data_IF_208151233255
#
_entry.id   IF_208151233255
#
_cell.length_a   1.000
_cell.length_b   1.000
_cell.length_c   1.000
_cell.angle_alpha   90.00
_cell.angle_beta   90.00
_cell.angle_gamma   90.00
#
_symmetry.space_group_name_H-M   'P 1'
#
loop_
_entity.id
_entity.type
_entity.pdbx_description
1 polymer ?
#
# COMPACT_ATOMS: atom_id res chain seq x y z
N UNK A 1 -8.67 13.93 3.08
CA UNK A 1 -8.66 12.78 4.93
C UNK A 1 -7.76 12.98 5.71
N UNK A 2 -7.56 13.28 6.59
CA UNK A 2 -7.03 13.50 8.16
C UNK A 2 -6.08 12.54 8.23
N UNK A 3 -5.06 12.73 8.13
CA UNK A 3 -4.14 11.53 9.16
C UNK A 3 -3.72 11.91 10.26
N UNK A 4 -4.17 11.46 11.21
CA UNK A 4 -3.38 11.55 12.61
C UNK A 4 -1.76 10.68 12.57
N UNK A 5 -0.94 11.84 13.39
CA UNK A 5 1.04 11.35 13.45
C UNK A 5 0.29 10.43 15.06
N UNK A 6 1.34 9.80 14.49
CA UNK A 6 1.50 8.79 15.75
C UNK A 6 2.78 9.46 16.31
N UNK A 7 2.63 9.38 17.90
CA UNK A 7 4.03 10.65 18.73
C UNK A 7 4.87 8.84 18.59
N UNK A 8 5.89 9.57 17.88
CA UNK A 8 7.06 8.50 17.89
C UNK A 8 6.71 7.03 17.42
N UNK A 9 5.55 6.42 16.95
CA UNK A 9 5.53 5.14 16.27
C UNK A 9 5.69 4.79 15.08
N UNK A 10 5.18 4.18 14.53
CA UNK A 10 4.50 3.51 13.20
C UNK A 10 3.52 3.95 13.02
N UNK A 11 2.87 4.42 11.68
CA UNK A 11 1.67 4.27 11.14
C UNK A 11 1.37 3.50 10.30
N UNK A 12 0.26 2.83 10.07
CA UNK A 12 -0.45 2.41 9.21
C UNK A 12 -1.79 2.62 8.75
N UNK A 13 -1.89 3.20 7.30
CA UNK A 13 -3.02 3.44 6.89
C UNK A 13 -4.05 1.85 6.52
N UNK A 14 -4.95 2.06 6.63
CA UNK A 14 -6.01 1.05 5.37
C UNK A 14 -6.76 2.28 4.92
N UNK A 15 -6.74 2.03 3.53
CA UNK A 15 -7.10 2.83 2.07
C UNK A 15 -7.93 2.22 1.42
N UNK A 16 -9.45 2.39 0.96
CA UNK A 16 -10.25 2.31 0.37
C UNK A 16 -10.56 3.06 -0.78
N UNK A 17 -9.53 3.04 -1.71
CA UNK A 17 -9.89 4.09 -2.63
C UNK A 17 -10.34 3.63 -4.08
N UNK A 18 -11.65 5.01 -4.37
CA UNK A 18 -12.71 4.58 -5.44
C UNK A 18 -12.10 4.46 -6.93
N UNK A 19 -11.09 5.40 -7.29
CA UNK A 19 -10.73 6.21 -8.59
C UNK A 19 -9.36 6.38 -8.18
N UNK A 20 -9.16 6.48 -9.31
CA UNK A 20 -7.52 6.98 -9.81
C UNK A 20 -6.90 7.85 -9.15
N UNK A 21 -7.85 8.86 -8.80
CA UNK A 21 -6.78 10.02 -8.01
C UNK A 21 -6.62 10.26 -6.92
N UNK A 22 -7.00 8.77 -6.34
CA UNK A 22 -7.19 8.89 -5.10
C UNK A 22 -5.94 7.77 -4.83
N UNK A 23 -4.66 7.60 -5.69
CA UNK A 23 -3.81 6.87 -5.60
C UNK A 23 -2.71 7.50 -5.31
N UNK A 24 -2.49 8.98 -5.67
CA UNK A 24 -1.68 9.97 -5.03
C UNK A 24 -1.45 9.70 -3.36
N UNK A 25 -2.64 9.40 -2.36
CA UNK A 25 -2.58 9.58 -1.34
C UNK A 25 -2.01 8.54 -0.75
N UNK A 26 -1.45 7.55 -1.68
CA UNK A 26 -0.88 6.67 -1.36
C UNK A 26 0.61 6.94 -1.24
N UNK A 27 0.87 7.36 -2.46
CA UNK A 27 2.45 7.99 -2.63
C UNK A 27 2.89 8.82 -1.59
N UNK A 28 2.01 9.82 -1.32
CA UNK A 28 2.21 10.68 0.03
C UNK A 28 2.31 10.34 1.35
N UNK A 29 1.38 9.22 1.64
CA UNK A 29 1.74 8.53 2.78
C UNK A 29 2.95 7.71 2.65
N UNK A 30 3.68 7.21 2.22
CA UNK A 30 4.75 5.96 1.47
C UNK A 30 6.16 7.07 1.91
N UNK A 31 5.53 8.30 1.19
CA UNK A 31 6.88 9.53 0.95
C UNK A 31 7.39 10.10 2.69
N UNK A 32 5.66 10.30 2.97
CA UNK A 32 6.09 10.55 4.86
C UNK A 32 5.75 9.19 5.78
N UNK A 33 6.42 8.61 5.79
CA UNK A 33 6.97 7.13 6.12
C UNK A 33 6.20 6.15 6.68
N UNK A 34 5.08 6.27 5.76
CA UNK A 34 3.84 5.42 6.55
C UNK A 34 3.72 4.00 5.63
N UNK A 35 3.13 3.03 6.13
CA UNK A 35 2.46 1.66 5.52
C UNK A 35 1.52 1.66 4.85
N UNK A 36 0.54 1.59 3.72
CA UNK A 36 -0.45 1.76 3.41
C UNK A 36 -0.76 0.17 3.06
N UNK A 37 -1.96 0.03 3.51
CA UNK A 37 -3.07 -1.13 3.16
C UNK A 37 -3.71 -0.89 1.92
N UNK A 38 -3.92 -0.87 1.20
CA UNK A 38 -4.83 -0.92 -0.31
C UNK A 38 -5.89 -1.69 -0.29
N UNK A 39 -7.00 -1.82 -0.32
CA UNK A 39 -8.02 -2.54 -0.91
C UNK A 39 -9.29 -1.63 -1.79
N UNK A 40 -9.16 -2.62 -2.83
CA UNK A 40 -9.30 -1.91 -4.09
C UNK A 40 -10.88 -2.41 -4.32
N UNK A 41 -11.73 -3.43 -3.75
CA UNK A 41 -12.50 -3.73 -3.79
C UNK A 41 -13.74 -2.69 -3.90
N UNK A 42 -13.61 -1.55 -4.14
CA UNK A 42 -14.93 -0.78 -3.96
C UNK A 42 -14.28 0.47 -5.35
N UNK A 43 -13.41 0.06 -5.64
CA UNK A 43 -12.73 0.48 -7.43
C UNK A 43 -13.66 0.27 -7.84
N UNK A 44 -13.95 1.04 -8.89
CA UNK A 44 -14.92 0.52 -10.35
C UNK A 44 -14.21 -0.21 -11.26
N UNK A 45 -14.25 -0.80 -12.14
CA UNK A 45 -13.98 -1.99 -13.15
C UNK A 45 -13.31 -0.96 -14.14
N UNK A 46 -11.95 -1.38 -14.07
CA UNK A 46 -10.99 -0.88 -14.93
C UNK A 46 -10.03 0.39 -14.32
N UNK A 47 -10.87 0.75 -13.07
CA UNK A 47 -10.18 1.86 -12.52
C UNK A 47 -8.73 1.21 -11.35
N UNK A 48 -9.82 -0.11 -10.67
CA UNK A 48 -9.14 -0.62 -9.90
C UNK A 48 -7.22 -0.69 -10.29
N UNK A 49 -7.19 -1.57 -11.50
CA UNK A 49 -5.97 -1.62 -12.18
C UNK A 49 -5.46 -0.64 -12.35
N UNK A 50 -5.97 0.78 -12.93
CA UNK A 50 -5.28 1.86 -13.21
C UNK A 50 -4.45 2.29 -12.11
N UNK A 51 -5.31 2.20 -10.86
CA UNK A 51 -4.73 2.69 -9.74
C UNK A 51 -3.45 1.85 -8.99
N UNK A 52 -3.80 0.20 -9.44
CA UNK A 52 -2.48 -0.50 -8.97
C UNK A 52 -1.35 0.18 -9.92
N UNK A 53 -1.56 0.27 -11.44
CA UNK A 53 -0.54 0.65 -12.20
C UNK A 53 0.36 1.61 -11.58
N UNK A 54 -0.43 2.50 -11.71
CA UNK A 54 -0.22 4.11 -11.22
C UNK A 54 0.85 4.63 -9.54
N UNK A 55 0.33 3.59 -8.89
CA UNK A 55 0.79 3.27 -7.26
C UNK A 55 1.79 2.57 -7.77
N UNK A 56 1.79 1.16 -8.06
CA UNK A 56 3.07 0.45 -7.77
C UNK A 56 4.24 1.43 -9.37
N UNK A 57 3.65 2.19 -9.94
CA UNK A 57 5.45 3.18 -10.66
C UNK A 57 5.36 3.69 -10.00
N UNK A 58 4.47 4.68 -8.84
CA UNK A 58 5.22 5.35 -8.25
C UNK A 58 5.80 4.90 -7.18
N UNK A 59 5.59 3.97 -6.42
CA UNK A 59 6.34 3.14 -5.64
C UNK A 59 7.76 2.60 -6.06
N UNK A 60 8.11 2.58 -6.95
CA UNK A 60 9.28 2.27 -7.93
C UNK A 60 10.12 3.36 -8.17
N UNK A 61 9.92 4.55 -8.58
CA UNK A 61 9.82 5.72 -8.46
C UNK A 61 10.64 6.34 -6.89
N UNK A 62 10.53 6.35 -6.06
CA UNK A 62 10.58 6.78 -4.87
C UNK A 62 11.08 5.53 -4.22
N UNK A 63 11.50 4.43 -4.17
CA UNK A 63 12.17 3.14 -4.01
C UNK A 63 11.36 2.47 -2.66
N UNK A 64 9.79 2.64 -2.95
CA UNK A 64 9.11 2.08 -2.00
C UNK A 64 8.74 0.31 -2.20
N UNK A 65 8.22 -0.36 -1.06
CA UNK A 65 7.74 -1.47 -1.16
C UNK A 65 6.20 -1.69 -2.15
N UNK A 66 6.04 -2.84 -2.57
CA UNK A 66 4.99 -3.41 -2.97
C UNK A 66 4.37 -4.70 -2.93
N UNK A 67 3.73 -5.22 -1.64
CA UNK A 67 3.53 -6.80 -1.58
C UNK A 67 1.87 -6.77 -1.79
N UNK A 68 1.69 -7.86 -2.62
CA UNK A 68 0.44 -8.19 -3.18
C UNK A 68 -0.40 -9.38 -2.14
N UNK A 69 -1.12 -8.86 -1.39
CA UNK A 69 -1.77 -9.72 -0.34
C UNK A 69 -2.66 -10.69 -0.76
N UNK A 70 -3.49 -10.07 -1.89
CA UNK A 70 -4.81 -10.94 -2.32
C UNK A 70 -5.14 -10.38 -3.56
N UNK A 71 -6.00 -10.74 -4.41
CA UNK A 71 -6.96 -10.32 -5.44
C UNK A 71 -6.98 -8.71 -5.50
N UNK A 72 -7.08 -8.17 -4.74
CA UNK A 72 -7.81 -7.01 -4.45
C UNK A 72 -7.45 -5.84 -3.26
N UNK A 73 -6.01 -6.68 -2.67
CA UNK A 73 -5.19 -5.77 -1.43
C UNK A 73 -4.04 -5.84 -1.65
N UNK A 74 -3.32 -4.87 -1.45
CA UNK A 74 -1.74 -4.67 -1.58
C UNK A 74 -1.44 -3.83 -0.13
N UNK A 75 0.03 -3.90 -0.02
CA UNK A 75 0.65 -3.18 1.01
C UNK A 75 1.73 -2.85 0.19
N UNK A 76 1.82 -1.16 1.12
CA UNK A 76 2.95 -0.08 0.38
C UNK A 76 3.72 0.02 1.41
N UNK A 77 4.72 0.15 1.26
CA UNK A 77 6.07 0.63 2.60
C UNK A 77 6.84 1.25 2.08
N UNK A 78 7.22 1.88 3.16
CA UNK A 78 8.83 2.91 2.56
C UNK A 78 9.68 1.66 2.48
N UNK A 79 11.13 2.02 1.93
CA UNK A 79 12.03 1.19 1.96
C UNK A 79 12.37 0.21 3.37
N UNK A 80 12.64 1.21 4.71
CA UNK A 80 13.25 0.89 5.62
C UNK A 80 12.10 -0.27 6.51
N UNK A 81 10.81 -0.61 6.26
CA UNK A 81 9.88 -1.14 6.89
C UNK A 81 10.44 -2.52 6.60
N UNK A 82 10.44 -3.34 7.53
CA UNK A 82 10.96 -4.60 7.21
C UNK A 82 9.31 -5.73 6.69
N UNK A 83 8.79 -5.68 6.18
CA UNK A 83 7.34 -6.62 5.71
C UNK A 83 7.87 -7.70 5.71
N UNK A 84 6.67 -8.94 6.80
CA UNK A 84 7.12 -10.73 6.26
C UNK A 84 5.83 -10.89 5.76
N UNK A 85 5.47 -11.79 4.92
CA UNK A 85 4.09 -12.45 4.91
C UNK A 85 4.03 -13.81 5.37
N UNK A 86 2.96 -14.02 5.86
CA UNK A 86 2.61 -15.16 6.43
C UNK A 86 2.11 -16.41 5.47
N UNK A 87 2.36 -16.11 4.07
CA UNK A 87 2.65 -17.44 3.40
C UNK A 87 4.00 -18.04 3.30
N UNK A 88 5.35 -17.20 3.55
CA UNK A 88 6.28 -17.10 2.92
C UNK A 88 7.08 -18.28 4.14
N UNK A 89 6.00 -17.50 5.56
CA UNK A 89 6.50 -18.34 6.93
C UNK A 89 5.79 -19.58 6.82
N UNK A 90 4.63 -19.77 6.58
CA UNK A 90 4.27 -21.01 6.50
C UNK A 90 4.86 -22.15 5.29
N UNK A 91 5.87 -21.28 4.40
CA UNK A 91 6.55 -23.04 3.30
C UNK A 91 7.80 -22.91 4.19
N UNK A 92 8.35 -22.29 5.11
CA UNK A 92 9.31 -22.41 5.83
C UNK A 92 9.35 -23.49 7.00
N UNK A 93 8.32 -23.74 7.47
CA UNK A 93 8.02 -24.32 8.31
C UNK A 93 7.61 -25.74 8.12
N UNK A 94 6.87 -25.88 6.81
CA UNK A 94 6.64 -27.27 6.77
C UNK A 94 8.07 -27.98 5.92
#
# INVERSE_FOLDING_TARGET
MNIPMAAGGQELLVFRPRELRDAEQILLSVRANRAVVLHTAEAGDGEAQRLIDFACGGMEAIGGQVHRIDAETFLFAPPQVCVQLDDDLGRQVA
#
